data_IF_254090819116
#
_entry.id   IF_254090819116
#
_cell.length_a   1.000
_cell.length_b   1.000
_cell.length_c   1.000
_cell.angle_alpha   90.00
_cell.angle_beta   90.00
_cell.angle_gamma   90.00
#
_symmetry.space_group_name_H-M   'P 1'
#
loop_
_entity.id
_entity.type
_entity.pdbx_description
1 polymer ?
#
# COMPACT_ATOMS: atom_id res chain seq x y z
N UNK A 1 -6.67 25.54 -4.19
CA UNK A 1 -5.54 26.28 -4.04
C UNK A 1 -4.99 25.11 -3.84
N UNK A 2 -3.53 24.98 -4.21
CA UNK A 2 -2.17 23.71 -4.61
C UNK A 2 -1.26 24.51 -3.13
N UNK A 3 -0.75 23.76 -2.13
CA UNK A 3 0.06 24.08 -1.62
C UNK A 3 1.16 22.96 -1.10
N UNK A 4 2.26 22.64 -0.70
CA UNK A 4 2.93 22.04 -0.60
C UNK A 4 3.20 21.44 0.81
N UNK A 5 3.41 20.55 1.03
CA UNK A 5 3.18 19.57 2.35
C UNK A 5 4.80 19.31 2.67
N UNK A 6 5.71 20.06 3.66
CA UNK A 6 6.82 19.67 4.40
C UNK A 6 6.62 18.42 5.03
N UNK A 7 7.23 17.60 4.53
CA UNK A 7 7.94 16.27 5.41
C UNK A 7 9.52 16.20 4.80
N UNK A 8 9.89 15.60 5.94
CA UNK A 8 11.00 14.76 5.64
C UNK A 8 11.20 13.13 5.49
N UNK A 9 11.08 12.47 3.95
CA UNK A 9 11.83 11.65 3.48
C UNK A 9 13.27 11.20 3.31
N UNK A 10 13.47 9.85 3.36
CA UNK A 10 14.48 9.01 2.67
C UNK A 10 13.78 8.43 2.17
N UNK A 11 14.64 8.38 0.69
CA UNK A 11 14.16 7.10 -0.18
C UNK A 11 14.98 5.94 -0.49
N UNK A 12 14.88 5.42 -0.40
CA UNK A 12 16.30 4.17 -0.45
C UNK A 12 16.45 3.15 -2.13
N UNK A 13 15.12 3.38 -2.57
CA UNK A 13 15.45 2.84 -3.97
C UNK A 13 14.62 1.24 -3.91
N UNK A 14 13.88 1.38 -5.19
CA UNK A 14 13.22 -0.64 -4.90
C UNK A 14 14.63 -1.70 -4.54
N UNK A 15 14.88 -1.54 -5.76
CA UNK A 15 16.66 -2.38 -5.88
C UNK A 15 17.60 -2.53 -4.33
N UNK A 16 17.69 -1.39 -4.07
CA UNK A 16 18.55 -1.98 -2.44
C UNK A 16 17.14 -2.52 -1.45
N UNK A 17 15.55 -2.86 -1.46
CA UNK A 17 15.41 -3.22 -0.46
C UNK A 17 15.82 -4.94 -0.35
N UNK A 18 15.94 -5.46 -1.87
CA UNK A 18 16.54 -6.90 -1.39
C UNK A 18 18.29 -6.85 -0.66
N UNK A 19 18.95 -6.34 -0.33
CA UNK A 19 20.38 -6.18 -0.36
C UNK A 19 20.35 -5.49 1.09
N UNK A 20 19.46 -4.53 1.45
CA UNK A 20 18.79 -4.42 3.04
C UNK A 20 18.26 -4.96 4.00
N UNK A 21 16.96 -6.28 3.22
CA UNK A 21 16.12 -7.28 3.81
C UNK A 21 17.38 -8.67 3.86
N UNK A 22 18.00 -8.91 3.56
CA UNK A 22 19.52 -9.88 3.05
C UNK A 22 20.08 -9.71 4.29
N UNK A 23 20.45 -8.49 4.24
CA UNK A 23 21.32 -8.13 5.49
C UNK A 23 21.15 -8.25 6.83
N UNK A 24 19.29 -7.87 7.16
CA UNK A 24 19.32 -8.23 8.19
C UNK A 24 18.26 -10.10 8.50
N UNK A 25 17.94 -10.28 7.64
CA UNK A 25 17.55 -11.93 7.48
C UNK A 25 19.12 -12.57 8.07
N UNK A 26 20.51 -12.43 7.40
CA UNK A 26 21.52 -12.50 7.71
C UNK A 26 22.02 -12.68 8.92
N UNK A 27 21.58 -11.50 9.61
CA UNK A 27 21.61 -10.58 11.07
C UNK A 27 20.90 -11.73 11.88
N UNK A 28 19.60 -11.94 11.88
CA UNK A 28 18.67 -12.60 13.14
C UNK A 28 18.84 -14.11 12.79
N UNK A 29 18.80 -14.88 11.15
CA UNK A 29 18.99 -16.36 11.16
C UNK A 29 19.48 -17.14 12.35
N UNK A 30 20.35 -17.01 12.50
CA UNK A 30 21.19 -17.76 14.18
C UNK A 30 21.06 -17.14 14.97
N UNK A 31 20.01 -16.21 15.67
CA UNK A 31 19.72 -15.66 16.73
C UNK A 31 17.88 -15.83 17.27
N UNK A 32 17.39 -16.43 16.36
CA UNK A 32 16.22 -16.82 16.38
C UNK A 32 15.38 -18.04 15.66
N UNK A 33 14.34 -19.01 16.35
CA UNK A 33 13.64 -20.14 15.33
C UNK A 33 13.30 -19.19 14.57
N UNK A 34 13.94 -19.76 13.17
CA UNK A 34 12.62 -19.36 11.82
C UNK A 34 11.89 -20.06 11.25
N UNK A 35 10.02 -20.02 11.34
CA UNK A 35 9.65 -21.25 10.60
C UNK A 35 9.15 -20.79 9.04
N UNK A 36 9.38 -21.29 8.19
CA UNK A 36 8.76 -20.95 7.08
C UNK A 36 7.63 -21.94 6.45
N UNK A 37 6.57 -20.96 5.75
CA UNK A 37 5.72 -22.02 5.50
C UNK A 37 4.69 -22.27 6.34
N UNK A 38 4.93 -21.95 7.19
CA UNK A 38 3.80 -21.71 8.46
C UNK A 38 3.34 -20.92 8.78
N UNK A 39 1.95 -21.86 8.80
CA UNK A 39 0.58 -20.93 8.81
C UNK A 39 -0.08 -20.88 9.95
N UNK A 40 -0.24 -19.80 10.59
CA UNK A 40 -0.72 -19.49 12.00
C UNK A 40 -2.59 -19.30 11.93
N UNK A 41 -3.05 -20.71 12.25
CA UNK A 41 -4.72 -20.79 12.19
C UNK A 41 -5.23 -20.48 12.99
N UNK A 42 -5.07 -20.20 14.47
CA UNK A 42 -5.88 -19.94 15.47
C UNK A 42 -4.73 -19.46 17.05
N UNK A 43 -5.41 -18.48 17.46
CA UNK A 43 -4.88 -18.10 18.77
C UNK A 43 -5.42 -18.11 19.91
N UNK A 44 -5.98 -18.92 21.09
CA UNK A 44 -6.11 -18.47 21.62
C UNK A 44 -5.48 -18.19 23.30
N UNK A 45 -6.14 -17.98 24.36
CA UNK A 45 -5.67 -17.36 25.56
C UNK A 45 -5.42 -18.84 26.37
N UNK A 46 -4.93 -19.08 27.17
CA UNK A 46 -4.50 -20.53 28.07
C UNK A 46 -4.30 -20.21 29.54
N UNK A 47 -4.87 -19.35 30.34
CA UNK A 47 -4.29 -18.91 31.82
C UNK A 47 -2.86 -17.57 31.25
N UNK A 48 -2.03 -17.28 31.71
CA UNK A 48 -0.85 -16.35 31.40
C UNK A 48 -0.26 -16.49 30.29
N UNK A 49 -0.64 -17.59 29.37
CA UNK A 49 -0.22 -17.99 28.12
C UNK A 49 -1.02 -17.67 26.85
N UNK A 50 -0.34 -17.50 25.55
CA UNK A 50 -1.13 -17.89 24.44
C UNK A 50 -0.69 -19.18 23.81
N UNK A 51 -2.19 -20.22 23.38
CA UNK A 51 -1.75 -21.05 22.75
C UNK A 51 -1.75 -20.31 20.73
N UNK A 52 -0.84 -21.01 20.37
CA UNK A 52 -0.83 -20.67 18.89
C UNK A 52 -0.66 -22.07 18.03
N UNK A 53 -2.22 -22.32 17.19
CA UNK A 53 -1.37 -23.13 16.54
C UNK A 53 -1.83 -22.73 14.76
N UNK A 54 -0.53 -24.00 14.69
CA UNK A 54 -0.38 -23.97 13.02
C UNK A 54 -0.62 -24.79 11.71
N UNK A 55 -0.21 -25.19 10.88
CA UNK A 55 -0.46 -26.06 10.34
C UNK A 55 0.89 -27.57 10.09
N UNK A 56 2.40 -26.73 10.99
CA UNK A 56 3.22 -27.49 11.26
C UNK A 56 3.17 -27.82 13.18
N UNK A 57 2.26 -27.30 13.89
CA UNK A 57 1.89 -27.68 15.32
C UNK A 57 1.33 -26.79 16.03
N UNK A 58 1.34 -26.91 17.34
CA UNK A 58 0.87 -25.98 18.27
C UNK A 58 2.23 -25.46 18.96
N UNK A 59 2.23 -24.40 19.41
CA UNK A 59 3.27 -23.44 20.34
C UNK A 59 2.86 -22.87 21.47
N UNK A 60 3.42 -22.34 22.31
CA UNK A 60 2.50 -21.68 23.61
C UNK A 60 3.89 -20.51 24.08
N UNK A 61 3.33 -19.14 24.29
CA UNK A 61 4.54 -17.81 24.45
C UNK A 61 3.58 -17.53 25.36
N UNK A 62 4.08 -16.54 26.24
CA UNK A 62 3.54 -15.66 27.09
C UNK A 62 3.57 -14.11 26.18
N UNK A 63 4.12 -13.97 25.69
CA UNK A 63 4.44 -12.62 24.50
C UNK A 63 3.92 -13.22 23.09
N UNK A 64 2.91 -12.17 22.59
CA UNK A 64 3.03 -12.36 21.32
C UNK A 64 2.88 -10.92 20.66
N UNK A 65 3.51 -10.95 19.20
CA UNK A 65 3.67 -9.82 18.25
C UNK A 65 3.14 -9.91 16.81
N UNK A 66 1.94 -9.76 16.48
CA UNK A 66 1.14 -9.88 15.75
C UNK A 66 1.24 -8.94 14.44
N UNK A 67 2.16 -9.51 13.06
CA UNK A 67 2.29 -8.31 11.80
C UNK A 67 2.23 -9.44 10.71
N UNK A 68 0.50 -9.30 10.55
CA UNK A 68 0.32 -9.78 9.37
C UNK A 68 0.52 -9.34 8.02
N UNK A 69 0.75 -8.23 8.36
CA UNK A 69 0.35 -7.41 7.10
C UNK A 69 -0.48 -7.07 6.12
N UNK A 70 -0.82 -6.64 5.12
CA UNK A 70 -1.83 -6.22 4.47
C UNK A 70 -3.04 -7.65 4.34
N UNK A 71 -2.54 -8.53 3.31
CA UNK A 71 -2.88 -9.79 3.09
C UNK A 71 -3.91 -10.42 4.83
N UNK A 72 -2.96 -10.85 5.84
CA UNK A 72 -3.72 -10.66 6.86
C UNK A 72 -4.81 -10.02 7.93
N UNK A 73 -5.20 -8.60 6.92
CA UNK A 73 -6.42 -7.80 7.72
C UNK A 73 -7.47 -8.27 8.41
N UNK A 74 -7.84 -9.31 7.69
CA UNK A 74 -9.38 -10.35 8.17
C UNK A 74 -8.70 -10.90 9.28
N UNK A 75 -7.75 -11.92 9.11
CA UNK A 75 -7.16 -13.00 10.30
C UNK A 75 -7.03 -12.28 11.55
N UNK A 76 -6.39 -11.26 11.41
CA UNK A 76 -5.87 -10.15 12.71
C UNK A 76 -7.63 -9.60 13.16
N UNK A 77 -8.63 -9.16 12.42
CA UNK A 77 -9.43 -8.37 12.66
C UNK A 77 -10.22 -9.59 13.68
N UNK A 78 -10.48 -11.10 13.47
CA UNK A 78 -10.65 -11.99 14.20
C UNK A 78 -10.33 -12.25 15.15
N UNK A 79 -8.96 -12.27 15.06
CA UNK A 79 -7.80 -12.64 16.72
C UNK A 79 -8.11 -11.56 17.43
N UNK A 80 -8.71 -10.31 16.96
CA UNK A 80 -8.62 -8.94 18.16
C UNK A 80 -9.91 -9.28 18.58
N UNK A 81 -10.79 -9.51 17.91
CA UNK A 81 -12.09 -9.81 18.37
C UNK A 81 -12.39 -10.69 19.01
N UNK A 82 -11.71 -12.40 19.36
CA UNK A 82 -11.75 -12.90 20.03
C UNK A 82 -10.94 -12.67 21.47
N UNK A 83 -10.10 -11.88 21.29
CA UNK A 83 -9.46 -11.23 22.58
C UNK A 83 -10.85 -10.14 23.31
N UNK A 84 -11.35 -9.39 22.73
CA UNK A 84 -11.99 -8.17 23.15
C UNK A 84 -12.16 -6.96 23.34
N UNK A 85 -10.81 -6.70 21.60
CA UNK A 85 -10.07 -5.78 21.49
C UNK A 85 -10.52 -4.99 20.55
N UNK A 86 -11.03 -3.97 20.95
CA UNK A 86 -11.58 -2.49 20.06
C UNK A 86 -11.13 -2.57 18.99
N UNK A 87 -11.86 -2.70 18.04
CA UNK A 87 -11.01 -2.17 16.93
C UNK A 87 -11.44 -0.45 16.46
N UNK A 88 -10.60 0.27 15.43
CA UNK A 88 -11.19 1.62 15.09
C UNK A 88 -10.81 1.23 13.68
N UNK A 89 -11.67 1.33 12.90
CA UNK A 89 -11.53 1.79 11.40
C UNK A 89 -11.18 3.36 11.22
N UNK A 90 -10.08 3.14 10.25
CA UNK A 90 -9.51 4.29 9.64
C UNK A 90 -9.67 4.56 8.22
N UNK A 91 -9.85 5.45 7.69
CA UNK A 91 -9.95 6.15 6.37
C UNK A 91 -9.56 5.14 5.58
N UNK A 92 -9.98 5.10 4.16
CA UNK A 92 -9.32 4.48 3.17
C UNK A 92 -8.95 5.77 2.36
N UNK A 93 -7.71 5.36 1.41
CA UNK A 93 -7.66 6.05 0.54
C UNK A 93 -7.70 5.65 -1.04
N UNK A 94 -8.85 6.47 -1.78
CA UNK A 94 -8.90 5.93 -3.33
C UNK A 94 -8.22 6.79 -3.69
N UNK A 95 -7.70 6.41 -5.25
CA UNK A 95 -7.44 7.21 -6.59
C UNK A 95 -6.72 6.15 -6.99
N UNK A 96 -6.15 6.78 -7.92
CA UNK A 96 -5.27 6.65 -9.44
C UNK A 96 -3.98 6.87 -9.59
N UNK A 97 -2.80 5.65 -9.71
CA UNK A 97 -1.67 6.37 -10.42
C UNK A 97 -1.24 6.47 -11.78
N UNK A 98 -0.71 7.89 -11.93
CA UNK A 98 -0.41 9.01 -12.85
C UNK A 98 1.40 8.51 -13.53
N UNK A 99 1.03 8.28 -14.67
CA UNK A 99 2.53 8.22 -14.78
C UNK A 99 2.07 9.71 -16.21
N UNK A 100 3.96 9.99 -16.47
CA UNK A 100 3.87 10.92 -17.25
C UNK A 100 5.34 11.17 -17.74
N UNK A 101 6.04 11.88 -18.60
CA UNK A 101 7.32 12.00 -19.26
C UNK A 101 7.96 12.78 -17.85
N UNK A 102 8.51 12.09 -17.15
CA UNK A 102 9.93 12.66 -16.18
C UNK A 102 10.16 14.33 -16.28
N UNK A 103 10.44 15.13 -17.49
CA UNK A 103 10.44 16.31 -18.00
C UNK A 103 9.83 17.40 -17.20
N UNK A 104 8.36 16.73 -17.19
CA UNK A 104 7.43 17.93 -17.19
C UNK A 104 7.39 18.24 -15.31
N UNK A 105 7.92 17.35 -14.73
CA UNK A 105 7.80 17.57 -13.19
C UNK A 105 9.72 17.76 -13.06
N UNK A 106 10.75 17.50 -13.63
CA UNK A 106 11.80 17.96 -13.42
C UNK A 106 11.98 18.92 -12.61
N UNK A 107 11.64 20.06 -13.20
CA UNK A 107 11.71 21.58 -12.34
C UNK A 107 11.46 21.28 -10.65
N UNK A 108 10.45 20.40 -10.25
CA UNK A 108 10.38 20.04 -9.12
C UNK A 108 11.02 18.88 -8.16
N UNK A 109 11.20 17.56 -9.09
CA UNK A 109 11.97 16.69 -8.27
C UNK A 109 13.55 16.81 -8.45
N UNK A 110 13.92 17.78 -9.26
CA UNK A 110 15.31 17.92 -9.25
C UNK A 110 15.44 18.70 -8.13
N UNK A 111 14.38 19.63 -6.87
CA UNK A 111 14.75 20.17 -5.71
C UNK A 111 14.32 18.77 -4.39
N UNK A 112 12.99 18.52 -4.78
CA UNK A 112 12.17 17.63 -3.98
C UNK A 112 11.75 16.05 -4.41
N UNK A 113 12.81 14.56 -3.54
CA UNK A 113 12.61 13.66 -4.61
C UNK A 113 10.85 13.23 -4.37
N UNK A 114 10.38 13.32 -3.67
CA UNK A 114 8.79 12.87 -3.27
C UNK A 114 8.34 14.21 -3.06
N UNK A 115 7.86 15.03 -3.71
CA UNK A 115 6.67 16.26 -3.69
C UNK A 115 5.20 16.01 -2.94
N UNK A 116 5.09 16.13 -1.95
CA UNK A 116 3.79 16.46 -1.27
C UNK A 116 2.78 17.63 -1.87
N UNK A 117 1.97 17.01 -2.66
CA UNK A 117 0.98 18.28 -3.25
C UNK A 117 -0.15 17.99 -2.94
N UNK A 118 -0.85 19.20 -2.14
CA UNK A 118 -2.41 18.48 -1.67
C UNK A 118 -3.17 20.11 -2.74
N UNK A 119 -4.50 19.45 -3.12
CA UNK A 119 -5.28 19.89 -3.99
C UNK A 119 -6.78 19.90 -3.48
N UNK A 120 -7.61 21.32 -3.03
CA UNK A 120 -9.05 21.25 -2.59
C UNK A 120 -9.93 21.44 -3.29
N UNK A 121 -10.47 20.29 -3.83
CA UNK A 121 -11.94 20.25 -4.98
C UNK A 121 -12.60 21.22 -4.74
N UNK A 122 -12.93 22.57 -5.63
CA UNK A 122 -13.93 23.56 -5.08
C UNK A 122 -15.31 23.05 -5.11
N UNK A 123 -15.66 22.17 -5.61
CA UNK A 123 -16.92 21.41 -6.05
C UNK A 123 -17.06 20.80 -4.57
N UNK A 124 -16.41 19.83 -4.11
CA UNK A 124 -16.93 18.93 -2.80
C UNK A 124 -15.91 19.09 -1.33
N UNK A 125 -14.64 20.54 -1.72
CA UNK A 125 -14.00 20.48 -0.74
C UNK A 125 -13.26 19.37 -0.33
N UNK A 126 -13.06 18.51 -0.87
CA UNK A 126 -11.97 16.89 -0.96
C UNK A 126 -11.06 17.33 -1.24
N UNK A 127 -9.66 16.72 0.14
CA UNK A 127 -8.29 16.67 0.39
C UNK A 127 -7.92 15.64 -1.15
N UNK A 128 -7.53 15.94 -2.65
CA UNK A 128 -6.47 15.26 -3.17
C UNK A 128 -5.33 15.77 -2.95
N UNK A 129 -4.22 14.84 -2.84
CA UNK A 129 -2.79 15.20 -2.77
C UNK A 129 -2.22 13.88 -3.67
N UNK A 130 -1.05 14.55 -3.78
CA UNK A 130 -0.15 13.40 -4.30
C UNK A 130 0.84 12.51 -3.50
N UNK A 131 1.05 10.99 -3.40
CA UNK A 131 1.47 10.02 -3.04
C UNK A 131 2.29 9.50 -3.74
N UNK A 132 3.65 8.97 -2.75
CA UNK A 132 4.43 7.75 -3.70
C UNK A 132 5.14 8.36 -4.50
N UNK A 133 5.41 9.67 -5.16
CA UNK A 133 6.27 9.82 -5.98
C UNK A 133 7.62 9.12 -6.39
N UNK A 134 7.59 8.66 -7.45
CA UNK A 134 8.27 7.60 -8.29
C UNK A 134 9.58 8.52 -9.34
N UNK A 135 10.36 9.36 -9.33
CA UNK A 135 10.79 10.10 -10.39
C UNK A 135 11.86 9.39 -10.89
N UNK A 136 11.72 9.30 -12.92
CA UNK A 136 12.31 8.21 -13.34
C UNK A 136 12.28 6.35 -13.12
N UNK A 137 10.85 6.22 -12.36
CA UNK A 137 10.44 5.23 -12.00
C UNK A 137 9.46 4.72 -13.00
N UNK A 138 9.05 3.58 -12.35
CA UNK A 138 7.96 2.91 -13.55
C UNK A 138 6.61 2.56 -12.64
N UNK A 139 5.55 1.87 -13.38
CA UNK A 139 4.30 1.67 -13.05
C UNK A 139 4.27 0.37 -12.84
N UNK A 140 4.18 -0.41 -11.39
CA UNK A 140 4.42 -1.91 -11.57
C UNK A 140 2.61 -2.06 -10.71
N UNK A 141 2.37 -3.48 -11.26
CA UNK A 141 1.05 -4.11 -10.48
C UNK A 141 1.64 -5.03 -9.41
N UNK A 142 0.49 -4.67 -8.27
CA UNK A 142 0.23 -5.83 -7.10
C UNK A 142 -0.53 -6.47 -7.53
N UNK A 143 -0.24 -7.55 -6.81
CA UNK A 143 -1.43 -8.66 -6.89
C UNK A 143 -1.85 -8.85 -4.94
N UNK A 144 -2.57 -8.84 -4.71
CA UNK A 144 -2.97 -9.37 -3.28
C UNK A 144 -4.17 -10.04 -3.12
N UNK A 145 -4.11 -11.17 -2.82
CA UNK A 145 -5.18 -12.08 -2.48
C UNK A 145 -6.32 -11.96 -4.37
N UNK A 146 -5.81 -12.17 -5.15
CA UNK A 146 -6.17 -12.07 -6.78
C UNK A 146 -6.94 -10.51 -6.61
N UNK A 147 -7.09 -9.35 -6.01
CA UNK A 147 -7.00 -8.19 -6.67
C UNK A 147 -5.84 -7.58 -6.79
N UNK A 148 -6.02 -6.76 -8.07
CA UNK A 148 -4.93 -6.38 -8.88
C UNK A 148 -4.77 -4.97 -8.44
N UNK A 149 -3.92 -4.50 -8.16
CA UNK A 149 -3.56 -2.72 -8.06
C UNK A 149 -2.46 -2.19 -8.73
N UNK A 150 -2.09 -0.66 -8.97
CA UNK A 150 -0.52 -0.20 -8.98
C UNK A 150 -0.16 -0.02 -8.18
N UNK A 151 1.69 -0.01 -8.25
CA UNK A 151 2.12 0.26 -7.14
C UNK A 151 3.02 1.38 -8.33
N UNK A 152 3.76 2.19 -7.95
CA UNK A 152 5.33 2.71 -8.31
C UNK A 152 6.68 2.24 -7.79
N UNK A 153 7.41 1.68 -8.31
CA UNK A 153 8.78 1.62 -8.07
C UNK A 153 9.61 2.85 -8.61
N UNK A 154 10.87 2.81 -7.93
CA UNK A 154 12.14 3.84 -8.38
C UNK A 154 13.41 3.05 -7.76
N UNK A 155 14.25 3.47 -8.17
CA UNK A 155 15.39 2.89 -8.43
C UNK A 155 16.74 3.63 -7.77
N UNK A 156 17.55 3.51 -6.64
CA UNK A 156 18.88 4.04 -6.77
C UNK A 156 20.41 3.95 -7.65
N UNK A 157 20.00 2.55 -8.74
CA UNK A 157 20.76 2.49 -9.72
C UNK A 157 20.20 3.19 -10.93
N UNK A 158 20.95 4.55 -11.14
CA UNK A 158 20.44 5.93 -12.51
C UNK A 158 20.05 4.61 -14.03
N UNK A 159 21.09 3.24 -13.99
CA UNK A 159 21.41 2.45 -15.08
C UNK A 159 19.38 2.21 -15.72
N UNK A 160 18.42 1.76 -14.29
CA UNK A 160 17.62 1.41 -14.29
C UNK A 160 16.36 2.36 -14.17
N UNK A 161 16.95 4.11 -13.77
CA UNK A 161 15.36 4.98 -14.16
C UNK A 161 14.97 4.87 -16.00
N UNK A 162 13.67 4.75 -15.98
CA UNK A 162 12.85 5.24 -16.58
C UNK A 162 12.58 6.73 -17.10
N UNK A 163 12.23 6.97 -18.70
CA UNK A 163 11.96 8.47 -19.12
C UNK A 163 10.74 8.85 -18.08
N UNK A 164 9.91 7.93 -17.30
CA UNK A 164 8.60 8.68 -16.59
C UNK A 164 9.00 9.20 -15.64
N UNK A 165 8.14 9.86 -14.73
CA UNK A 165 7.92 10.03 -13.24
C UNK A 165 6.67 9.67 -13.21
N UNK A 166 6.21 8.62 -11.70
CA UNK A 166 4.83 8.41 -11.69
C UNK A 166 4.27 8.90 -9.96
N UNK A 167 2.87 8.64 -9.77
CA UNK A 167 2.87 9.23 -8.97
C UNK A 167 1.87 8.89 -8.61
N UNK A 168 0.65 8.48 -7.12
CA UNK A 168 -0.62 8.30 -6.87
C UNK A 168 -1.06 9.67 -6.82
N UNK A 169 -2.48 10.30 -7.15
CA UNK A 169 -3.55 11.12 -6.43
C UNK A 169 -4.68 10.24 -6.07
N UNK A 170 -4.57 10.39 -4.79
CA UNK A 170 -5.39 10.21 -3.77
C UNK A 170 -6.11 10.64 -3.24
N UNK A 171 -7.61 10.48 -2.97
CA UNK A 171 -8.50 11.19 -2.05
C UNK A 171 -9.13 10.14 -0.63
N UNK A 172 -9.03 11.16 0.52
CA UNK A 172 -9.02 9.87 1.80
C UNK A 172 -10.38 10.05 2.19
N UNK A 173 -11.03 8.91 1.99
CA UNK A 173 -12.43 8.61 2.43
C UNK A 173 -12.76 8.41 3.71
N UNK A 174 -13.41 9.43 4.62
CA UNK A 174 -14.06 8.43 5.68
C UNK A 174 -15.15 8.22 5.57
N UNK A 175 -15.45 7.15 6.53
CA UNK A 175 -17.21 6.44 6.14
C UNK A 175 -17.50 6.66 7.79
N UNK A 176 -19.34 6.71 8.23
CA UNK A 176 -19.35 7.02 8.92
C UNK A 176 -20.83 5.98 9.24
N UNK A 177 -21.51 5.61 10.39
CA UNK A 177 -22.98 4.70 9.98
C UNK A 177 -23.69 4.81 9.25
N UNK A 178 -24.22 3.98 8.29
CA UNK A 178 -24.07 2.11 9.09
C UNK A 178 -23.24 1.70 8.32
N UNK A 179 -22.06 3.02 7.08
CA UNK A 179 -21.25 2.02 6.08
C UNK A 179 -19.68 2.18 7.17
N UNK A 180 -19.34 1.10 7.75
CA UNK A 180 -17.78 1.32 8.70
C UNK A 180 -16.98 0.65 8.10
N UNK A 181 -17.19 -0.54 7.25
CA UNK A 181 -16.28 -1.01 6.65
C UNK A 181 -15.40 -0.39 5.33
N UNK A 182 -14.18 -0.01 5.68
CA UNK A 182 -13.06 1.09 4.63
C UNK A 182 -12.33 0.13 3.82
N UNK A 183 -11.71 -1.10 4.79
CA UNK A 183 -11.35 -1.52 3.88
C UNK A 183 -11.95 -2.58 2.71
N UNK A 184 -13.03 -3.08 3.16
CA UNK A 184 -13.98 -3.14 2.16
C UNK A 184 -14.83 -2.48 0.76
N UNK A 185 -14.74 -1.80 1.22
CA UNK A 185 -15.18 -0.45 0.34
C UNK A 185 -13.96 -0.20 -0.88
N UNK A 186 -12.64 -0.18 -0.12
CA UNK A 186 -11.15 -0.39 -1.13
C UNK A 186 -10.74 -1.28 -1.71
N UNK A 187 -11.22 -2.70 -1.42
CA UNK A 187 -11.60 -3.74 -2.01
C UNK A 187 -12.68 -3.89 -3.32
N UNK A 188 -14.08 -3.64 -2.94
CA UNK A 188 -14.64 -3.32 -3.81
C UNK A 188 -14.56 -2.55 -4.91
N UNK A 189 -14.36 -1.80 -4.84
CA UNK A 189 -13.77 -0.60 -5.72
C UNK A 189 -12.10 -1.21 -6.85
N UNK A 190 -11.96 -1.35 -5.72
CA UNK A 190 -10.26 -2.56 -6.89
C UNK A 190 -10.50 -4.13 -7.70
N UNK A 191 -11.60 -4.30 -7.17
CA UNK A 191 -12.31 -5.57 -7.68
C UNK A 191 -13.10 -4.89 -8.88
N UNK A 192 -14.14 -3.81 -8.78
CA UNK A 192 -14.74 -3.38 -10.35
C UNK A 192 -13.70 -2.80 -11.26
N UNK A 193 -12.71 -2.12 -10.91
CA UNK A 193 -11.66 -1.48 -11.71
C UNK A 193 -11.07 -3.22 -12.05
N UNK A 194 -10.81 -4.09 -11.86
CA UNK A 194 -10.53 -5.40 -12.08
C UNK A 194 -11.46 -6.05 -13.09
N UNK A 195 -12.39 -6.33 -13.02
CA UNK A 195 -13.87 -6.49 -13.63
C UNK A 195 -14.04 -5.84 -15.22
N UNK A 196 -13.63 -4.27 -14.80
CA UNK A 196 -13.77 -3.19 -15.89
C UNK A 196 -12.18 -3.41 -17.10
N UNK A 197 -11.76 -3.73 -16.64
CA UNK A 197 -9.79 -3.26 -16.89
C UNK A 197 -8.98 -4.29 -17.44
N UNK A 198 -9.76 -6.11 -17.21
CA UNK A 198 -9.68 -7.13 -17.29
C UNK A 198 -7.97 -7.36 -16.36
N UNK A 199 -7.77 -6.79 -15.47
CA UNK A 199 -6.76 -6.50 -14.32
C UNK A 199 -6.32 -5.30 -14.32
N UNK A 200 -5.87 -4.70 -14.66
CA UNK A 200 -5.26 -3.20 -14.47
C UNK A 200 -6.20 -2.63 -15.33
N UNK A 201 -6.84 -0.88 -15.09
CA UNK A 201 -7.63 -0.38 -15.84
C UNK A 201 -6.92 0.90 -16.39
N UNK A 202 -6.63 1.22 -17.53
CA UNK A 202 -6.31 2.30 -17.82
C UNK A 202 -6.61 3.24 -18.43
N UNK A 203 -6.30 4.40 -18.90
CA UNK A 203 -6.69 5.62 -19.49
C UNK A 203 -5.63 6.59 -19.19
N UNK A 204 -5.82 6.86 -20.92
CA UNK A 204 -4.82 8.12 -21.38
C UNK A 204 -5.11 9.22 -21.24
N UNK A 205 -4.48 10.28 -20.46
CA UNK A 205 -5.59 11.45 -19.94
C UNK A 205 -6.30 12.47 -20.91
N UNK A 206 -5.47 12.11 -22.20
CA UNK A 206 -5.81 13.20 -23.73
C UNK A 206 -7.11 12.58 -24.06
N UNK A 207 -8.09 11.07 -23.73
CA UNK A 207 -8.95 10.65 -24.04
C UNK A 207 -10.03 10.78 -22.90
N UNK A 208 -9.72 10.97 -21.73
CA UNK A 208 -10.17 10.95 -20.49
C UNK A 208 -11.08 12.17 -20.71
N UNK A 209 -10.05 13.61 -21.11
CA UNK A 209 -10.25 14.87 -21.30
C UNK A 209 -11.52 14.87 -22.37
N UNK A 210 -11.21 14.11 -23.51
CA UNK A 210 -12.11 13.81 -24.60
C UNK A 210 -13.67 13.11 -24.13
N UNK A 211 -13.51 12.39 -22.82
CA UNK A 211 -15.12 11.56 -22.81
C UNK A 211 -14.81 10.77 -23.26
N UNK A 212 -13.76 9.97 -24.06
CA UNK A 212 -13.53 8.66 -24.83
C UNK A 212 -12.80 7.73 -24.13
N UNK A 213 -13.29 6.49 -24.37
CA UNK A 213 -12.45 5.11 -24.48
C UNK A 213 -10.44 5.39 -24.93
N UNK A 214 -9.83 4.76 -23.94
CA UNK A 214 -8.79 4.67 -24.52
C UNK A 214 -8.48 3.55 -25.23
N UNK A 215 -7.51 3.34 -26.39
CA UNK A 215 -7.40 1.82 -26.94
C UNK A 215 -5.80 1.64 -27.29
#
# INVERSE_FOLDING_TARGET
DMHLLEAKVRHLGTDRNVEILGRIFDYIKDRIEMKFYTEVKTVTGEGDMFRVVTNDGEYMCRDMVLATGRSGSKWISEVCGAFGIEQKKNRVDIGVRVELPALVFKHITDQVYESKIVYKTKQYSDLVRTFCMNPYGEVVSENTNGIVTVNGHSYADESLHTENTNFALLVSNNFTEPFKDSNEYGESIAKLSNMLGGGVLMQRFGDLVKGRRSS
#
